data_IF_140925164198
#
_entry.id   IF_140925164198
#
_cell.length_a   1.000
_cell.length_b   1.000
_cell.length_c   1.000
_cell.angle_alpha   90.00
_cell.angle_beta   90.00
_cell.angle_gamma   90.00
#
_symmetry.space_group_name_H-M   'P 1'
#
loop_
_entity.id
_entity.type
_entity.pdbx_description
1 polymer ?
#
# COMPACT_ATOMS: atom_id res chain seq x y z
N UNK A 1 -2.95 -4.66 18.18
CA UNK A 1 -3.18 -3.23 17.14
C UNK A 1 -1.91 -3.83 16.07
N UNK A 2 -2.01 -3.86 14.89
CA UNK A 2 -1.53 -4.30 13.49
C UNK A 2 0.15 -3.30 14.22
N UNK A 3 1.06 -3.82 13.62
CA UNK A 3 2.52 -3.09 12.93
C UNK A 3 2.16 -2.67 11.63
N UNK A 4 2.38 -1.32 11.29
CA UNK A 4 2.54 -0.91 10.26
C UNK A 4 3.86 -0.18 9.83
N UNK A 5 4.74 -1.09 8.46
CA UNK A 5 5.48 -0.15 7.86
C UNK A 5 5.92 0.12 6.64
N UNK A 6 6.82 0.91 5.91
CA UNK A 6 6.08 0.92 4.68
C UNK A 6 7.80 1.27 4.03
N UNK A 7 7.75 1.07 2.44
CA UNK A 7 9.01 1.05 2.27
C UNK A 7 9.08 2.75 1.65
N UNK A 8 10.53 3.01 1.80
CA UNK A 8 11.01 4.20 1.17
C UNK A 8 10.20 4.56 -0.43
N UNK A 9 10.23 3.94 -0.87
CA UNK A 9 9.55 3.87 -2.25
C UNK A 9 7.72 4.49 -2.34
N UNK A 10 7.16 3.58 -0.73
CA UNK A 10 5.94 4.31 -0.81
C UNK A 10 5.79 5.64 -0.24
N UNK A 11 6.96 5.83 1.04
CA UNK A 11 6.97 7.37 1.73
C UNK A 11 7.60 8.02 0.60
N UNK A 12 8.36 8.06 -0.05
CA UNK A 12 8.52 8.92 -1.04
C UNK A 12 7.14 9.33 -2.04
N UNK A 13 7.01 8.34 -2.75
CA UNK A 13 5.21 8.60 -3.21
C UNK A 13 4.11 9.28 -2.98
N UNK A 14 3.89 9.33 -1.40
CA UNK A 14 2.80 9.91 -0.49
C UNK A 14 3.41 11.19 -0.48
N UNK A 15 4.49 11.45 -0.16
CA UNK A 15 5.35 12.77 0.49
C UNK A 15 4.90 13.61 -0.87
N UNK A 16 5.14 12.97 -2.23
CA UNK A 16 4.98 13.49 -3.58
C UNK A 16 3.73 14.28 -3.93
N UNK A 17 2.63 13.74 -3.51
CA UNK A 17 1.46 13.60 -4.25
C UNK A 17 1.16 15.33 -3.40
N UNK A 18 0.54 15.83 -4.54
CA UNK A 18 -0.09 17.45 -4.43
C UNK A 18 -1.32 17.79 -3.70
N UNK A 19 -2.12 16.53 -3.81
CA UNK A 19 -3.39 16.75 -3.41
C UNK A 19 -3.36 16.17 -2.12
N UNK A 20 -3.55 17.62 -1.11
CA UNK A 20 -3.94 17.16 0.09
C UNK A 20 -4.67 16.39 0.63
N UNK A 21 -5.73 16.31 0.03
CA UNK A 21 -6.94 15.46 0.32
C UNK A 21 -6.73 14.12 0.09
N UNK A 22 -6.07 13.78 -0.77
CA UNK A 22 -5.80 12.47 -1.43
C UNK A 22 -4.70 12.18 -0.44
N UNK A 23 -4.04 12.54 0.40
CA UNK A 23 -2.89 11.98 1.16
C UNK A 23 -3.50 12.46 2.44
N UNK A 24 -4.45 12.65 2.54
CA UNK A 24 -5.06 12.25 3.84
C UNK A 24 -5.97 11.42 3.86
N UNK A 25 -6.89 10.98 2.72
CA UNK A 25 -7.43 10.19 2.68
C UNK A 25 -6.88 8.25 2.68
N UNK A 26 -5.44 8.69 1.95
CA UNK A 26 -4.63 7.14 2.59
C UNK A 26 -4.29 7.57 3.61
N UNK A 27 -3.60 8.22 4.29
CA UNK A 27 -3.24 8.04 5.79
C UNK A 27 -4.35 7.92 6.71
N UNK A 28 -5.14 8.02 6.12
CA UNK A 28 -6.31 7.34 7.20
C UNK A 28 -6.84 5.92 7.34
N UNK A 29 -6.93 5.45 5.57
CA UNK A 29 -6.64 3.88 5.21
C UNK A 29 -5.87 3.15 5.94
N UNK A 30 -4.35 3.84 5.67
CA UNK A 30 -3.38 3.42 6.44
C UNK A 30 -2.85 2.64 7.93
N UNK A 31 -4.09 3.96 8.72
CA UNK A 31 -4.13 4.53 10.47
C UNK A 31 -5.32 2.76 10.55
N UNK A 32 -6.55 2.61 9.80
CA UNK A 32 -7.31 2.04 9.64
C UNK A 32 -6.77 0.58 9.64
N UNK A 33 -5.83 0.31 8.84
CA UNK A 33 -4.95 -1.28 8.57
C UNK A 33 -4.54 -1.77 9.99
N UNK A 34 -4.18 -0.49 11.21
CA UNK A 34 -3.19 -0.78 12.03
C UNK A 34 -4.52 -1.46 13.27
N UNK A 35 -5.66 -0.97 12.82
CA UNK A 35 -6.56 -1.28 13.67
C UNK A 35 -7.47 -2.68 13.14
N UNK A 36 -6.97 -3.11 12.31
CA UNK A 36 -7.48 -4.45 12.04
C UNK A 36 -8.85 -3.74 10.49
N UNK A 37 -8.76 -3.02 10.31
CA UNK A 37 -10.11 -2.56 9.06
C UNK A 37 -9.58 -1.96 8.25
N UNK A 38 -9.57 -2.94 7.39
CA UNK A 38 -9.17 -3.00 5.82
C UNK A 38 -9.69 -2.38 4.54
N UNK A 39 -11.27 -2.31 4.91
CA UNK A 39 -12.00 -1.75 3.59
C UNK A 39 -11.68 -2.10 2.70
N UNK A 40 -11.62 -1.50 1.58
CA UNK A 40 -12.13 -2.36 -0.06
C UNK A 40 -10.75 -2.75 -0.11
N UNK A 41 -10.19 -3.43 -0.05
CA UNK A 41 -8.95 -4.50 -0.53
C UNK A 41 -9.32 -6.03 -1.60
N UNK A 42 -8.48 -6.03 -2.25
CA UNK A 42 -8.39 -7.01 -3.09
C UNK A 42 -7.44 -7.73 -3.39
N UNK A 43 -6.78 -8.95 -3.60
CA UNK A 43 -5.64 -10.19 -3.49
C UNK A 43 -5.67 -9.51 -5.15
N UNK A 44 -3.97 -9.18 -5.21
CA UNK A 44 -3.28 -9.17 -6.16
C UNK A 44 -2.70 -9.92 -7.23
N UNK A 45 -1.95 -11.10 -6.12
CA UNK A 45 -1.89 -12.26 -6.01
C UNK A 45 -0.30 -12.40 -5.64
N UNK A 46 0.96 -13.26 -5.52
CA UNK A 46 1.79 -13.34 -4.56
C UNK A 46 1.80 -12.52 -3.00
N UNK A 47 0.40 -12.77 -2.65
CA UNK A 47 0.35 -12.50 -1.21
C UNK A 47 0.22 -10.82 -1.06
N UNK A 48 0.23 -9.94 -2.24
CA UNK A 48 0.23 -8.86 -2.16
C UNK A 48 -1.59 -8.53 -2.51
N UNK A 49 -1.90 -7.45 -1.48
CA UNK A 49 -3.07 -6.72 -1.40
C UNK A 49 -3.25 -5.86 -2.16
N UNK A 50 -4.07 -5.13 -2.61
CA UNK A 50 -4.40 -3.65 -3.60
C UNK A 50 -5.39 -2.84 -2.25
N UNK A 51 -5.12 -1.97 -1.57
CA UNK A 51 -5.96 -1.46 -1.10
C UNK A 51 -6.39 -0.27 -2.03
N UNK A 52 -7.77 -0.24 -2.10
CA UNK A 52 -8.33 0.96 -3.63
C UNK A 52 -9.01 2.26 -2.77
N UNK A 53 -8.58 2.95 -2.78
CA UNK A 53 -9.42 4.47 -2.45
C UNK A 53 -9.76 5.25 -3.47
N UNK A 54 -11.10 5.34 -3.10
CA UNK A 54 -12.45 5.96 -4.04
C UNK A 54 -12.39 7.40 -4.14
N UNK A 55 -11.33 8.13 -4.79
CA UNK A 55 -10.76 9.54 -4.96
C UNK A 55 -10.43 10.00 -5.67
N UNK A 56 -10.31 10.70 -6.83
CA UNK A 56 -9.59 11.79 -8.20
C UNK A 56 -9.31 10.18 -8.80
N UNK A 57 -8.15 10.34 -9.25
CA UNK A 57 -7.71 9.11 -10.22
C UNK A 57 -7.82 8.26 -9.95
N UNK A 58 -8.72 7.55 -8.59
CA UNK A 58 -8.58 6.16 -8.25
C UNK A 58 -7.13 5.93 -7.44
N UNK A 59 -6.97 6.52 -6.09
CA UNK A 59 -5.52 6.07 -5.51
C UNK A 59 -5.24 4.56 -5.21
N UNK A 60 -4.00 4.23 -5.41
CA UNK A 60 -4.03 2.16 -5.07
C UNK A 60 -2.68 2.41 -4.26
N UNK A 61 -2.95 1.22 -2.77
CA UNK A 61 -1.94 1.09 -2.13
C UNK A 61 -1.63 -0.34 -1.82
N UNK A 62 -0.38 -0.69 -2.52
CA UNK A 62 -0.18 -2.10 -2.42
C UNK A 62 0.65 -3.04 -1.18
N UNK A 63 0.13 -3.49 -0.14
CA UNK A 63 0.86 -4.16 0.93
C UNK A 63 0.88 -5.92 1.15
N UNK A 64 1.72 -6.05 1.60
CA UNK A 64 1.81 -7.54 2.20
C UNK A 64 1.31 -7.95 3.84
N UNK A 65 0.66 -8.70 3.52
CA UNK A 65 0.14 -8.58 5.40
C UNK A 65 1.41 -9.90 5.55
N UNK A 66 2.24 -9.84 6.50
CA UNK A 66 3.03 -10.61 7.27
C UNK A 66 2.80 -11.15 8.76
N UNK A 67 2.22 -12.31 8.57
CA UNK A 67 1.46 -12.69 9.87
C UNK A 67 0.36 -11.92 10.00
N UNK A 68 0.07 -12.09 11.50
CA UNK A 68 -1.04 -10.88 12.34
C UNK A 68 -0.60 -9.78 12.59
N UNK A 69 0.75 -9.84 13.08
CA UNK A 69 1.41 -8.45 13.70
C UNK A 69 1.83 -7.35 12.96
N UNK A 70 2.03 -7.82 11.42
CA UNK A 70 2.73 -6.97 10.57
C UNK A 70 1.97 -6.61 9.15
N UNK A 71 2.17 -5.40 8.83
CA UNK A 71 1.91 -5.10 7.35
C UNK A 71 2.63 -4.04 7.06
N UNK A 72 2.99 -4.54 5.73
CA UNK A 72 4.65 -4.07 4.99
C UNK A 72 3.32 -3.17 3.65
N UNK A 73 3.69 -1.91 3.96
CA UNK A 73 3.29 -1.24 2.86
C UNK A 73 4.04 -0.76 1.64
N UNK A 74 4.07 -1.65 0.55
CA UNK A 74 4.98 -1.87 -0.66
C UNK A 74 5.20 -0.23 -1.51
N UNK A 75 3.99 -0.33 -2.10
CA UNK A 75 4.58 1.29 -3.34
C UNK A 75 2.60 1.21 -3.39
N UNK A 76 2.79 2.35 -3.94
CA UNK A 76 1.40 3.42 -3.86
C UNK A 76 1.30 4.02 -5.68
N UNK A 77 0.06 4.11 -6.24
CA UNK A 77 0.20 4.83 -7.53
C UNK A 77 -1.41 4.99 -7.38
N UNK A 78 -1.71 4.96 -8.92
CA UNK A 78 -2.90 4.97 -9.06
C UNK A 78 -3.90 4.14 -10.08
N UNK A 79 -4.98 4.13 -10.45
CA UNK A 79 -5.26 3.68 -11.71
C UNK A 79 -4.70 3.34 -13.12
N UNK A 80 -4.13 4.34 -13.48
CA UNK A 80 -3.00 4.82 -14.68
C UNK A 80 -1.95 3.84 -14.88
N UNK A 81 -1.73 3.62 -13.34
CA UNK A 81 -0.13 2.80 -12.95
C UNK A 81 -0.50 1.59 -12.40
N UNK A 82 -1.25 1.35 -12.35
CA UNK A 82 -1.55 -0.33 -11.92
C UNK A 82 -0.62 -1.12 -12.14
N UNK A 83 -0.26 -1.70 -12.92
CA UNK A 83 0.16 -2.74 -13.39
C UNK A 83 1.73 -2.70 -13.30
N UNK A 84 1.95 -1.80 -13.36
CA UNK A 84 3.37 -1.34 -13.15
C UNK A 84 4.00 -1.59 -11.69
N UNK A 85 2.90 -0.72 -11.08
CA UNK A 85 2.71 -0.53 -9.58
C UNK A 85 2.67 -2.05 -8.80
N UNK A 86 1.99 -2.47 -9.75
CA UNK A 86 1.71 -3.86 -8.73
C UNK A 86 2.86 -4.52 -9.19
N UNK A 87 3.53 -5.20 -9.95
CA UNK A 87 4.91 -5.23 -10.26
C UNK A 87 6.22 -4.90 -10.01
N UNK A 88 6.38 -3.79 -9.06
CA UNK A 88 7.06 -3.45 -8.45
C UNK A 88 6.77 -3.70 -7.05
N UNK A 89 5.32 -3.89 -6.82
CA UNK A 89 4.79 -3.87 -5.23
C UNK A 89 5.59 -5.76 -5.01
N UNK A 90 5.41 -6.71 -5.94
CA UNK A 90 5.63 -7.87 -5.92
C UNK A 90 7.27 -7.75 -6.19
N UNK A 91 7.74 -7.37 -6.36
CA UNK A 91 9.54 -6.89 -6.67
C UNK A 91 9.51 -7.08 -5.13
N UNK A 92 9.42 -5.87 -4.60
CA UNK A 92 10.07 -4.81 -3.13
C UNK A 92 9.57 -5.95 -2.23
N UNK A 93 8.07 -6.80 -2.39
CA UNK A 93 8.23 -7.82 -1.03
C UNK A 93 9.15 -8.78 -1.83
N UNK A 94 9.45 -9.42 -2.41
CA UNK A 94 10.46 -10.67 -2.81
C UNK A 94 12.28 -10.17 -2.25
N UNK A 95 12.43 -9.06 -2.22
CA UNK A 95 13.58 -8.26 -2.02
C UNK A 95 13.63 -8.29 -0.37
N UNK A 96 12.18 -8.04 0.18
CA UNK A 96 11.99 -7.91 1.33
C UNK A 96 11.88 -9.53 2.24
N UNK A 97 11.98 -10.41 1.42
CA UNK A 97 11.87 -11.86 2.09
C UNK A 97 13.28 -12.36 2.02
N UNK A 98 13.54 -11.99 0.87
CA UNK A 98 15.47 -12.26 0.80
C UNK A 98 16.76 -11.52 1.43
N UNK A 99 16.55 -10.38 1.54
CA UNK A 99 17.12 -9.75 2.61
C UNK A 99 16.92 -9.51 4.17
N UNK A 100 15.78 -10.89 4.36
CA UNK A 100 15.80 -10.14 6.02
C UNK A 100 16.79 -10.78 6.88
#
# INVERSE_FOLDING_TARGET
MIEVRQTDLFANWLRKLRDEQARARIQIRIRRLSLGNFGDVKPVGDGISELRIDYGPGYRVYLQRQGNLLILILAGGDKKTQDLDIAKAKKLAEEAQNGA
#
